data_IF_200968703224
#
_entry.id   IF_200968703224
#
_cell.length_a   1.000
_cell.length_b   1.000
_cell.length_c   1.000
_cell.angle_alpha   90.00
_cell.angle_beta   90.00
_cell.angle_gamma   90.00
#
_symmetry.space_group_name_H-M   'P 1'
#
loop_
_entity.id
_entity.type
_entity.pdbx_description
1 polymer ?
#
# COMPACT_ATOMS: atom_id res chain seq x y z
N UNK A 1 -4.48 13.09 4.68
CA UNK A 1 -4.38 12.85 3.05
C UNK A 1 -3.75 14.27 2.79
N UNK A 2 -2.92 14.15 2.35
CA UNK A 2 -2.42 15.65 1.33
C UNK A 2 -2.38 14.89 0.27
N UNK A 3 -3.52 15.21 -0.71
CA UNK A 3 -3.49 15.26 -2.10
C UNK A 3 -4.51 16.02 -2.31
N UNK A 4 -4.00 16.99 -3.32
CA UNK A 4 -4.61 18.32 -3.74
C UNK A 4 -5.55 18.16 -5.68
N UNK A 5 -6.17 18.45 -5.64
CA UNK A 5 -7.39 18.59 -6.65
C UNK A 5 -6.61 19.10 -7.87
N UNK A 6 -5.63 20.09 -7.63
CA UNK A 6 -4.41 21.01 -8.97
C UNK A 6 -3.67 19.29 -9.70
N UNK A 7 -3.35 18.37 -8.37
CA UNK A 7 -2.49 17.33 -8.99
C UNK A 7 -2.88 16.44 -9.58
N UNK A 8 -4.25 15.95 -8.93
CA UNK A 8 -5.03 14.85 -9.68
C UNK A 8 -5.43 15.30 -11.16
N UNK A 9 -5.70 16.45 -11.24
CA UNK A 9 -6.20 17.25 -12.85
C UNK A 9 -4.93 17.18 -13.84
N UNK A 10 -3.82 16.94 -13.26
CA UNK A 10 -2.76 16.12 -14.58
C UNK A 10 -2.64 14.79 -14.40
N UNK A 11 -3.24 14.06 -13.66
CA UNK A 11 -3.09 12.64 -13.68
C UNK A 11 -4.29 11.75 -13.33
N UNK A 12 -5.67 12.16 -14.31
CA UNK A 12 -7.04 11.45 -14.28
C UNK A 12 -6.36 10.25 -14.29
N UNK A 13 -5.55 9.48 -15.38
CA UNK A 13 -5.34 8.33 -15.25
C UNK A 13 -5.04 7.01 -14.27
N UNK A 14 -4.81 8.02 -13.05
CA UNK A 14 -4.23 7.20 -11.63
C UNK A 14 -5.83 6.72 -11.07
N UNK A 15 -7.24 7.13 -11.21
CA UNK A 15 -8.00 6.85 -10.83
C UNK A 15 -8.79 5.59 -11.08
N UNK A 16 -8.04 4.93 -12.37
CA UNK A 16 -8.44 3.59 -12.36
C UNK A 16 -7.15 2.47 -11.60
N UNK A 17 -6.62 3.25 -10.78
CA UNK A 17 -6.03 2.24 -9.80
C UNK A 17 -6.37 2.07 -8.24
N UNK A 18 -7.08 3.12 -8.31
CA UNK A 18 -8.03 3.47 -6.85
C UNK A 18 -8.90 2.77 -6.59
N UNK A 19 -8.59 1.65 -4.80
CA UNK A 19 -9.59 0.98 -4.55
C UNK A 19 -9.89 1.69 -3.12
N UNK A 20 -10.56 0.98 -2.74
CA UNK A 20 -11.45 1.64 -1.63
C UNK A 20 -10.41 1.38 -0.33
N UNK A 21 -10.41 1.98 0.98
CA UNK A 21 -10.09 1.37 2.29
C UNK A 21 -10.98 0.40 3.07
N UNK A 22 -10.31 -0.56 3.30
CA UNK A 22 -11.64 -1.45 3.85
C UNK A 22 -10.54 -2.24 5.09
N UNK A 23 -10.77 -2.51 5.97
CA UNK A 23 -10.13 -2.76 6.86
C UNK A 23 -11.06 -3.47 8.46
N UNK A 24 -12.34 -4.17 7.71
CA UNK A 24 -13.53 -4.51 8.58
C UNK A 24 -12.71 -5.67 9.48
N UNK A 25 -11.47 -6.75 9.16
CA UNK A 25 -11.56 -7.89 9.73
C UNK A 25 -10.62 -6.91 10.80
N UNK A 26 -10.23 -5.97 10.78
CA UNK A 26 -9.39 -4.93 12.33
C UNK A 26 -10.58 -4.16 12.91
N UNK A 27 -11.61 -3.82 12.18
CA UNK A 27 -12.75 -3.10 12.14
C UNK A 27 -11.89 -1.28 12.61
N UNK A 28 -11.53 -1.20 11.09
CA UNK A 28 -10.15 0.02 10.67
C UNK A 28 -11.03 0.28 9.67
N UNK A 29 -12.16 0.02 8.79
CA UNK A 29 -12.32 1.01 7.76
C UNK A 29 -12.73 2.69 8.14
N UNK A 30 -13.31 2.53 9.30
CA UNK A 30 -13.88 4.15 9.36
C UNK A 30 -12.58 5.06 9.99
N UNK A 31 -11.92 4.05 10.07
CA UNK A 31 -10.26 4.82 10.42
C UNK A 31 -9.00 4.84 9.34
N UNK A 32 -9.19 6.36 9.16
CA UNK A 32 -8.45 6.71 8.16
C UNK A 32 -6.66 6.41 7.90
N UNK A 33 -6.64 5.26 7.07
CA UNK A 33 -4.89 5.41 6.83
C UNK A 33 -4.13 6.52 6.51
N UNK A 34 -2.72 6.50 7.79
CA UNK A 34 -1.66 7.02 7.45
C UNK A 34 -0.61 6.47 7.48
N UNK A 35 -0.95 5.03 7.69
CA UNK A 35 -0.21 3.72 7.19
C UNK A 35 0.53 4.41 6.06
N UNK A 36 1.65 3.50 5.49
CA UNK A 36 2.07 3.31 4.07
C UNK A 36 2.48 1.75 3.77
N UNK A 37 2.20 0.88 2.88
CA UNK A 37 2.60 -0.03 3.05
C UNK A 37 2.52 -0.81 1.51
N UNK A 38 3.53 -1.42 1.11
CA UNK A 38 3.92 -1.97 0.01
C UNK A 38 4.01 -3.20 0.02
N UNK A 39 3.01 -3.96 -1.02
CA UNK A 39 3.42 -6.17 -0.65
C UNK A 39 2.87 -6.36 -2.13
N UNK A 40 3.68 -7.55 -2.49
CA UNK A 40 2.99 -8.74 -3.30
C UNK A 40 2.37 -10.01 -3.03
N UNK A 41 1.25 -9.98 -2.77
CA UNK A 41 0.04 -10.94 -3.11
C UNK A 41 -0.09 -11.74 -3.91
N UNK A 42 -0.36 -13.19 -3.62
CA UNK A 42 -0.38 -14.16 -4.80
C UNK A 42 -2.24 -13.80 -5.00
N UNK A 43 -1.89 -14.69 -6.32
CA UNK A 43 -3.33 -14.22 -7.35
C UNK A 43 -4.60 -15.03 -6.90
N UNK A 44 -4.53 -15.97 -5.66
CA UNK A 44 -5.38 -16.36 -5.03
C UNK A 44 -5.46 -16.10 -3.80
N UNK A 45 -4.42 -15.15 -3.03
CA UNK A 45 -5.15 -14.14 -2.31
C UNK A 45 -4.54 -14.41 -0.79
N UNK A 46 -3.65 -15.91 -0.72
CA UNK A 46 -3.32 -16.73 0.09
C UNK A 46 -2.24 -16.28 1.23
N UNK A 47 -1.32 -15.70 -0.02
CA UNK A 47 -0.06 -15.32 0.54
C UNK A 47 0.95 -14.40 -0.18
N UNK A 48 1.57 -14.03 0.93
CA UNK A 48 2.50 -12.94 0.58
C UNK A 48 4.23 -13.11 0.20
N UNK A 49 4.45 -12.91 -0.65
CA UNK A 49 6.01 -12.30 -1.24
C UNK A 49 7.14 -11.88 -0.19
N UNK A 50 6.45 -10.60 0.21
CA UNK A 50 7.19 -9.68 1.21
C UNK A 50 6.28 -8.98 1.53
N UNK A 51 6.54 -7.97 2.43
CA UNK A 51 6.06 -7.07 2.92
C UNK A 51 7.10 -5.69 3.57
N UNK A 52 6.42 -4.57 3.19
CA UNK A 52 7.19 -3.30 3.20
C UNK A 52 6.34 -1.99 3.79
N UNK A 53 6.65 -2.26 5.46
CA UNK A 53 5.87 -0.88 6.24
C UNK A 53 6.63 0.59 6.28
N UNK A 54 6.45 1.72 6.11
CA UNK A 54 7.19 2.88 5.13
C UNK A 54 6.26 3.81 5.81
N UNK A 55 7.08 5.11 6.10
CA UNK A 55 7.11 6.40 6.04
C UNK A 55 6.50 7.16 4.19
N UNK A 56 7.29 6.58 3.47
CA UNK A 56 6.90 7.08 2.24
C UNK A 56 5.31 6.80 1.32
N UNK A 57 5.33 7.70 1.14
CA UNK A 57 4.25 7.63 0.29
C UNK A 57 4.31 7.34 -1.40
N UNK A 58 2.83 7.30 -2.14
CA UNK A 58 3.30 7.11 -3.49
C UNK A 58 4.20 8.37 -3.87
N UNK A 59 5.23 8.77 -3.63
CA UNK A 59 5.57 10.24 -4.85
C UNK A 59 7.10 9.70 -5.48
N UNK A 60 7.40 10.40 -6.19
CA UNK A 60 8.81 11.16 -6.64
C UNK A 60 9.87 11.25 -5.45
N UNK A 61 9.42 12.44 -4.76
CA UNK A 61 10.14 13.10 -3.55
C UNK A 61 11.07 11.73 -3.12
N UNK A 62 9.93 10.65 -2.68
CA UNK A 62 9.76 9.90 -1.06
C UNK A 62 10.62 8.57 -2.27
N UNK A 63 10.39 8.17 -3.67
CA UNK A 63 10.87 7.11 -4.07
C UNK A 63 11.86 6.81 -4.85
N UNK A 64 12.62 8.19 -4.68
CA UNK A 64 13.54 9.06 -6.39
C UNK A 64 12.99 9.02 -7.79
N UNK A 65 13.71 9.59 -8.63
CA UNK A 65 13.52 9.77 -9.66
C UNK A 65 14.57 9.36 -10.39
N UNK A 66 14.59 8.82 -11.39
CA UNK A 66 16.51 8.94 -12.24
C UNK A 66 16.04 10.23 -13.49
N UNK A 67 17.34 11.06 -13.13
CA UNK A 67 17.64 12.26 -13.81
C UNK A 67 18.30 12.02 -14.98
N UNK A 68 18.48 13.28 -15.98
CA UNK A 68 19.05 12.75 -17.35
C UNK A 68 20.27 12.56 -17.04
N UNK A 69 21.29 12.15 -16.49
CA UNK A 69 22.43 12.18 -16.16
C UNK A 69 22.40 10.81 -15.83
N UNK A 70 21.25 9.83 -15.43
CA UNK A 70 21.33 8.47 -15.36
C UNK A 70 21.46 8.60 -13.69
N UNK A 71 21.54 9.47 -12.94
CA UNK A 71 21.63 9.20 -11.19
C UNK A 71 20.35 9.28 -10.71
N UNK A 72 19.54 8.97 -9.51
CA UNK A 72 18.80 9.01 -8.60
C UNK A 72 18.55 9.50 -7.82
N UNK A 73 17.52 10.92 -8.08
CA UNK A 73 17.53 11.73 -7.16
C UNK A 73 16.33 11.50 -5.85
N UNK A 74 16.45 12.08 -4.61
CA UNK A 74 15.32 11.35 -3.70
C UNK A 74 15.35 13.07 -3.41
N UNK A 75 14.07 13.26 -2.58
CA UNK A 75 14.02 14.58 -2.40
C UNK A 75 13.52 14.84 -0.69
N UNK A 76 13.86 13.47 -0.21
CA UNK A 76 12.34 13.33 0.82
C UNK A 76 13.18 11.99 1.53
N UNK A 77 13.57 12.60 3.41
CA UNK A 77 13.74 11.80 4.18
C UNK A 77 12.54 10.55 4.37
N UNK A 78 13.27 9.39 4.51
CA UNK A 78 12.02 8.33 4.47
C UNK A 78 12.49 6.92 5.10
N UNK A 79 12.05 6.38 5.93
CA UNK A 79 12.53 5.32 6.45
C UNK A 79 11.40 3.83 6.36
N UNK A 80 11.81 2.85 6.81
CA UNK A 80 10.54 1.68 6.65
C UNK A 80 11.84 0.31 6.82
N UNK A 81 10.66 -0.87 7.18
CA UNK A 81 11.12 -2.17 7.36
C UNK A 81 10.40 -3.32 6.61
N UNK A 82 11.20 -3.84 5.73
CA UNK A 82 11.01 -4.68 4.79
C UNK A 82 10.95 -6.11 5.40
N UNK A 83 9.81 -6.85 5.38
CA UNK A 83 9.70 -8.39 5.86
C UNK A 83 9.82 -8.92 4.54
N UNK A 84 10.73 -10.25 5.00
CA UNK A 84 10.76 -11.54 3.92
C UNK A 84 10.53 -12.44 4.70
N UNK A 85 10.01 -13.51 3.97
CA UNK A 85 9.28 -14.68 4.46
C UNK A 85 10.89 -15.49 5.01
N UNK A 86 11.62 -15.59 3.89
CA UNK A 86 13.20 -16.39 4.29
C UNK A 86 13.46 -16.06 6.09
N UNK A 87 13.92 -14.42 6.32
CA UNK A 87 14.47 -14.52 7.36
C UNK A 87 13.61 -13.91 8.62
N UNK A 88 11.95 -13.68 8.32
CA UNK A 88 10.94 -13.72 9.83
C UNK A 88 10.76 -14.97 10.30
N UNK A 89 10.19 -15.99 9.09
CA UNK A 89 9.73 -16.96 9.54
C UNK A 89 10.36 -18.16 8.48
N UNK A 90 11.55 -18.29 7.92
CA UNK A 90 12.26 -19.55 7.42
C UNK A 90 11.72 -19.82 6.39
N UNK A 91 10.47 -19.50 5.86
CA UNK A 91 10.12 -19.70 4.26
C UNK A 91 10.01 -19.06 3.25
N UNK A 92 9.46 -19.53 1.98
CA UNK A 92 9.71 -18.55 0.81
C UNK A 92 8.18 -17.52 0.75
N UNK A 93 7.37 -17.77 1.49
CA UNK A 93 5.65 -16.64 1.33
C UNK A 93 5.27 -17.04 2.90
N UNK A 94 4.52 -15.59 3.74
CA UNK A 94 4.35 -15.49 4.48
C UNK A 94 2.62 -16.29 4.02
N UNK A 95 1.95 -16.97 5.01
CA UNK A 95 0.46 -17.60 4.99
C UNK A 95 -0.45 -15.75 4.98
N UNK A 96 -1.23 -15.33 4.96
CA UNK A 96 -2.20 -14.20 4.99
C UNK A 96 -3.40 -15.06 5.22
N UNK A 97 -3.91 -16.25 5.21
CA UNK A 97 -4.86 -17.17 5.72
C UNK A 97 -5.03 -18.36 6.80
N UNK A 98 -6.11 -18.62 7.47
CA UNK A 98 -4.99 -19.42 8.95
C UNK A 98 -5.05 -20.72 8.08
N UNK A 99 -6.03 -20.92 6.64
CA UNK A 99 -6.22 -22.21 6.07
C UNK A 99 -4.59 -22.95 5.21
N UNK A 100 -4.01 -21.75 5.09
CA UNK A 100 -2.74 -22.17 4.18
C UNK A 100 -1.64 -21.53 5.09
N UNK A 101 -1.61 -21.54 6.51
CA UNK A 101 -0.77 -21.39 7.07
C UNK A 101 0.22 -22.55 7.90
N UNK A 102 -0.75 -23.99 8.15
CA UNK A 102 -0.29 -24.75 8.71
C UNK A 102 -0.10 -24.16 10.17
N UNK A 103 1.45 -24.66 10.43
CA UNK A 103 1.78 -23.93 11.56
C UNK A 103 2.76 -22.70 11.67
N UNK A 104 2.45 -22.27 10.70
CA UNK A 104 3.46 -20.82 10.75
C UNK A 104 2.13 -19.75 11.06
N UNK A 105 2.64 -18.69 11.63
CA UNK A 105 1.58 -17.50 11.82
C UNK A 105 1.30 -16.70 11.09
N UNK A 106 0.07 -16.49 11.04
CA UNK A 106 -0.34 -16.08 9.75
C UNK A 106 0.15 -14.62 9.84
N UNK A 107 0.58 -13.96 8.71
CA UNK A 107 0.86 -12.38 8.32
C UNK A 107 -0.31 -11.47 8.76
N UNK A 108 -0.37 -10.62 9.54
CA UNK A 108 -0.95 -10.30 10.12
C UNK A 108 -1.37 -8.14 9.09
N UNK A 109 -2.20 -8.47 8.03
CA UNK A 109 -2.80 -7.67 7.32
C UNK A 109 -3.42 -6.85 7.50
N UNK A 110 -3.41 -5.12 7.52
CA UNK A 110 -3.41 -4.04 8.27
C UNK A 110 -4.75 -3.53 7.14
N UNK A 111 -5.43 -4.56 6.08
CA UNK A 111 -6.72 -4.06 5.36
C UNK A 111 -7.16 -5.22 4.70
N UNK A 112 -8.47 -5.25 4.26
CA UNK A 112 -9.11 -6.73 3.69
C UNK A 112 -8.42 -7.11 2.49
N UNK A 113 -8.66 -8.40 2.11
CA UNK A 113 -8.66 -8.60 0.44
C UNK A 113 -9.61 -9.34 0.22
N UNK A 114 -9.88 -9.42 -1.31
CA UNK A 114 -9.61 -8.43 -2.12
C UNK A 114 -10.12 -7.37 -2.04
N UNK A 115 -8.87 -6.41 -2.48
CA UNK A 115 -9.28 -4.73 -2.94
C UNK A 115 -10.47 -4.30 -3.05
N UNK A 116 -11.62 -3.62 -2.85
CA UNK A 116 -12.69 -3.52 -3.30
C UNK A 116 -12.66 -1.85 -4.23
N UNK A 117 -12.62 -2.16 -5.23
CA UNK A 117 -12.40 -1.20 -6.57
C UNK A 117 -13.31 0.21 -6.43
N UNK A 118 -12.55 1.51 -6.94
CA UNK A 118 -13.24 2.27 -6.91
C UNK A 118 -14.56 2.30 -7.86
N UNK A 119 -15.82 2.79 -7.54
CA UNK A 119 -17.18 2.88 -8.07
C UNK A 119 -17.12 3.86 -8.77
N UNK A 120 -17.88 3.60 -10.18
CA UNK A 120 -18.51 5.10 -10.84
C UNK A 120 -18.16 6.31 -10.68
N UNK A 121 -19.02 6.45 -9.39
CA UNK A 121 -18.86 7.54 -8.37
C UNK A 121 -18.15 8.12 -7.36
N UNK A 122 -17.14 7.03 -7.22
CA UNK A 122 -15.94 6.97 -5.92
C UNK A 122 -14.69 8.29 -6.69
N UNK A 123 -14.87 9.30 -5.71
CA UNK A 123 -13.41 10.44 -6.28
C UNK A 123 -12.51 10.01 -4.91
N UNK A 124 -11.25 9.84 -5.35
CA UNK A 124 -10.32 10.36 -4.62
C UNK A 124 -10.51 11.53 -3.08
N UNK A 125 -10.19 10.72 -2.05
CA UNK A 125 -10.03 12.73 -1.36
C UNK A 125 -9.14 13.51 -1.69
N UNK A 126 -9.42 14.37 -1.57
CA UNK A 126 -8.79 15.89 -1.77
C UNK A 126 -8.40 16.31 -0.61
N UNK A 127 -7.64 17.28 -0.28
CA UNK A 127 -7.59 18.17 1.16
C UNK A 127 -7.67 19.25 0.78
N UNK A 128 -7.99 19.67 -0.48
CA UNK A 128 -8.80 21.27 -0.47
C UNK A 128 -10.36 20.90 0.18
N UNK A 129 -10.85 19.82 0.30
CA UNK A 129 -12.17 19.53 0.85
C UNK A 129 -12.64 19.93 2.40
N UNK A 130 -10.96 20.38 2.81
CA UNK A 130 -10.70 21.05 4.56
C UNK A 130 -11.16 22.53 4.02
N UNK A 131 -10.53 23.43 3.65
CA UNK A 131 -10.70 24.42 3.61
C UNK A 131 -12.42 25.17 2.67
#
# INVERSE_FOLDING_TARGET
LPYSKKTHEKQPWLQQYLYQWKSDSRNRTRAMPHIKTYCRVSPDLSQLAWFHLTSANLSKAAWGSLTKAGAISILSYEAGVLFLPKFVVGSNSFPIKEEVAGDMPVFPMPYDLPLTPFSSRDVPWFMDNLS
#
